data_IF_106916907258
#
_entry.id   IF_106916907258
#
_cell.length_a   1.000
_cell.length_b   1.000
_cell.length_c   1.000
_cell.angle_alpha   90.00
_cell.angle_beta   90.00
_cell.angle_gamma   90.00
#
_symmetry.space_group_name_H-M   'P 1'
#
loop_
_entity.id
_entity.type
_entity.pdbx_description
1 polymer ?
#
# COMPACT_ATOMS: atom_id res chain seq x y z
N UNK A 1 -26.84 -34.81 -32.16
CA UNK A 1 -25.11 -35.03 -32.12
C UNK A 1 -25.32 -35.97 -34.19
N UNK A 2 -24.79 -34.65 -34.30
CA UNK A 2 -24.19 -34.89 -35.75
C UNK A 2 -23.07 -33.94 -36.26
N UNK A 3 -21.93 -33.94 -36.15
CA UNK A 3 -20.64 -33.19 -37.04
C UNK A 3 -21.07 -33.58 -38.16
N UNK A 4 -20.28 -32.29 -38.63
CA UNK A 4 -19.95 -31.95 -40.31
C UNK A 4 -18.72 -30.34 -39.96
N UNK A 5 -17.43 -30.66 -40.19
CA UNK A 5 -17.17 -29.45 -40.39
C UNK A 5 -16.97 -29.76 -41.74
N UNK A 6 -16.61 -28.44 -42.84
CA UNK A 6 -16.08 -28.11 -43.84
C UNK A 6 -15.16 -27.12 -44.27
N UNK A 7 -14.22 -27.22 -44.68
CA UNK A 7 -13.14 -26.37 -44.84
C UNK A 7 -12.71 -25.87 -46.17
N UNK A 8 -12.78 -24.76 -46.68
CA UNK A 8 -11.92 -24.48 -47.87
C UNK A 8 -12.67 -23.89 -49.04
N UNK A 9 -11.80 -23.17 -50.13
CA UNK A 9 -11.65 -22.97 -51.10
C UNK A 9 -11.04 -21.44 -51.42
N UNK A 10 -10.12 -21.39 -52.13
CA UNK A 10 -9.43 -20.16 -52.08
C UNK A 10 -8.83 -20.66 -53.91
N UNK A 11 -8.06 -18.98 -54.52
CA UNK A 11 -7.62 -18.76 -55.54
C UNK A 11 -8.41 -18.96 -56.55
N UNK A 12 -8.26 -17.60 -57.31
CA UNK A 12 -8.17 -17.05 -58.72
C UNK A 12 -8.56 -17.51 -60.27
N UNK A 13 -9.63 -16.51 -60.77
CA UNK A 13 -8.53 -16.30 -62.39
C UNK A 13 -9.45 -14.83 -62.72
N UNK A 14 -8.35 -14.67 -63.57
CA UNK A 14 -7.73 -12.88 -64.02
C UNK A 14 -8.45 -12.93 -65.85
N UNK A 15 -8.50 -11.36 -65.63
CA UNK A 15 -8.06 -10.95 -66.82
C UNK A 15 -9.82 -10.79 -67.87
N UNK A 16 -10.01 -9.55 -68.83
CA UNK A 16 -9.57 -8.79 -68.90
C UNK A 16 -10.80 -7.55 -69.86
N UNK A 17 -10.20 -6.53 -69.93
CA UNK A 17 -10.80 -5.10 -70.80
C UNK A 17 -12.17 -4.90 -71.44
N UNK A 18 -12.85 -3.49 -71.05
CA UNK A 18 -12.78 -2.45 -71.78
C UNK A 18 -14.07 -2.28 -73.28
N UNK A 19 -14.90 -1.42 -73.03
CA UNK A 19 -15.02 -0.33 -74.18
C UNK A 19 -16.37 0.56 -73.39
N UNK A 20 -16.13 1.64 -73.95
CA UNK A 20 -16.99 3.15 -73.51
C UNK A 20 -17.83 2.82 -74.19
N UNK A 21 -18.93 3.81 -73.67
CA UNK A 21 -19.60 4.94 -73.96
C UNK A 21 -20.60 5.47 -73.45
N UNK A 22 -20.72 6.78 -73.15
CA UNK A 22 -21.50 8.18 -72.41
C UNK A 22 -22.63 8.50 -73.80
N UNK A 23 -23.84 8.79 -74.03
CA UNK A 23 -24.41 9.86 -73.28
C UNK A 23 -26.17 10.22 -72.92
N UNK A 24 -26.45 10.96 -72.19
CA UNK A 24 -27.94 11.58 -72.73
C UNK A 24 -29.10 10.93 -71.54
N UNK A 25 -30.28 11.75 -70.91
CA UNK A 25 -30.83 12.26 -70.76
C UNK A 25 -31.85 13.46 -69.69
N UNK A 26 -31.81 14.56 -69.03
CA UNK A 26 -32.83 15.16 -68.70
C UNK A 26 -33.48 14.72 -67.08
N UNK A 27 -33.38 15.35 -66.03
CA UNK A 27 -33.89 15.66 -65.20
C UNK A 27 -35.70 16.04 -66.01
N UNK A 28 -36.64 15.65 -65.01
CA UNK A 28 -36.81 15.91 -63.71
C UNK A 28 -38.65 15.54 -63.44
N UNK A 29 -38.79 14.99 -62.60
CA UNK A 29 -40.62 14.93 -61.67
C UNK A 29 -40.67 14.30 -60.74
N UNK A 30 -40.50 14.92 -59.33
CA UNK A 30 -40.85 14.34 -57.95
C UNK A 30 -42.21 13.05 -57.84
N UNK A 31 -41.78 12.47 -57.44
CA UNK A 31 -43.21 12.06 -56.46
C UNK A 31 -43.07 11.02 -54.91
N UNK A 32 -42.63 12.02 -53.72
CA UNK A 32 -42.49 11.73 -52.41
C UNK A 32 -42.17 10.62 -51.85
N UNK A 33 -41.42 10.36 -51.45
CA UNK A 33 -41.36 9.12 -50.47
C UNK A 33 -40.59 9.94 -49.52
N UNK A 34 -40.81 10.48 -48.58
CA UNK A 34 -40.29 10.46 -47.21
C UNK A 34 -39.16 9.61 -47.23
N UNK A 35 -38.09 10.01 -46.48
CA UNK A 35 -37.19 8.53 -46.29
C UNK A 35 -37.37 8.76 -44.81
N UNK A 36 -36.81 7.67 -44.18
CA UNK A 36 -37.63 7.50 -42.60
C UNK A 36 -36.81 8.00 -41.41
N UNK A 37 -37.31 8.51 -40.49
CA UNK A 37 -36.53 9.55 -39.53
C UNK A 37 -35.49 8.98 -38.76
N UNK A 38 -34.45 8.93 -39.15
CA UNK A 38 -33.21 8.83 -38.55
C UNK A 38 -32.69 9.58 -37.62
N UNK A 39 -33.49 9.14 -36.64
CA UNK A 39 -33.25 9.16 -35.10
C UNK A 39 -31.99 8.78 -34.51
N UNK A 40 -31.01 8.77 -35.35
CA UNK A 40 -29.16 8.22 -35.09
C UNK A 40 -28.73 10.06 -34.66
N UNK A 41 -29.33 10.37 -33.89
CA UNK A 41 -28.74 12.07 -33.12
C UNK A 41 -27.98 10.43 -32.19
N UNK A 42 -26.54 10.58 -31.95
CA UNK A 42 -25.99 10.42 -31.51
C UNK A 42 -25.89 10.07 -30.06
N UNK A 43 -26.88 8.80 -29.17
CA UNK A 43 -26.53 8.54 -28.26
C UNK A 43 -25.51 8.08 -27.66
N UNK A 44 -24.04 9.29 -27.87
CA UNK A 44 -23.16 9.50 -26.91
C UNK A 44 -23.51 9.46 -25.65
N UNK A 45 -23.72 8.28 -25.17
CA UNK A 45 -23.98 7.31 -23.70
C UNK A 45 -22.62 8.00 -23.11
N UNK A 46 -22.53 9.14 -22.27
CA UNK A 46 -20.96 9.31 -21.30
C UNK A 46 -21.70 8.05 -20.48
N UNK A 47 -20.90 7.26 -19.84
CA UNK A 47 -20.83 6.57 -18.78
C UNK A 47 -20.28 7.54 -18.04
N UNK A 48 -21.34 7.54 -17.34
CA UNK A 48 -21.64 9.03 -15.72
C UNK A 48 -20.39 8.10 -14.46
N UNK A 49 -19.29 8.24 -14.33
CA UNK A 49 -18.56 7.90 -13.52
C UNK A 49 -18.71 8.72 -13.04
N UNK A 50 -18.47 8.91 -11.35
CA UNK A 50 -18.36 10.16 -10.61
C UNK A 50 -17.02 11.07 -10.48
N UNK A 51 -16.95 12.17 -10.82
CA UNK A 51 -15.17 13.33 -10.49
C UNK A 51 -15.12 13.43 -8.99
N UNK A 52 -14.53 13.18 -8.53
CA UNK A 52 -14.70 13.05 -6.97
C UNK A 52 -12.98 14.52 -7.24
N UNK A 53 -13.09 15.63 -6.47
CA UNK A 53 -11.67 16.11 -6.40
C UNK A 53 -11.84 16.28 -5.02
N UNK A 54 -10.59 16.35 -4.44
CA UNK A 54 -10.68 16.38 -2.80
C UNK A 54 -10.77 17.36 -2.46
N UNK A 55 -10.16 18.63 -3.29
CA UNK A 55 -10.12 20.03 -2.68
C UNK A 55 -11.40 20.97 -2.71
N UNK A 56 -12.67 19.90 -3.02
CA UNK A 56 -14.18 20.20 -3.48
C UNK A 56 -14.86 19.59 -2.62
N UNK A 57 -14.40 18.68 -1.83
CA UNK A 57 -15.16 18.10 -1.19
C UNK A 57 -15.34 19.19 0.06
N UNK A 58 -17.12 19.00 0.56
CA UNK A 58 -17.28 19.77 1.92
C UNK A 58 -16.64 19.73 3.28
N UNK A 59 -15.71 20.65 4.04
CA UNK A 59 -15.09 20.23 5.09
C UNK A 59 -15.63 19.44 6.35
N UNK A 60 -16.89 19.18 6.44
CA UNK A 60 -17.41 18.45 7.34
C UNK A 60 -17.70 17.00 6.61
N UNK A 61 -16.99 16.78 5.41
CA UNK A 61 -16.90 15.63 4.79
C UNK A 61 -15.22 15.22 4.38
N UNK A 62 -14.63 15.92 4.85
CA UNK A 62 -12.99 15.79 4.59
C UNK A 62 -12.22 15.90 6.24
N UNK A 63 -11.32 15.62 6.69
CA UNK A 63 -10.61 15.72 7.44
C UNK A 63 -9.62 14.60 7.23
N UNK A 64 -8.24 15.64 8.33
CA UNK A 64 -6.78 15.06 8.19
C UNK A 64 -6.98 14.26 9.67
N UNK A 65 -6.34 12.76 9.66
CA UNK A 65 -6.15 11.77 10.32
C UNK A 65 -4.72 11.80 10.80
N UNK A 66 -4.20 11.51 12.23
CA UNK A 66 -2.82 11.90 12.73
C UNK A 66 -2.33 12.98 12.66
N UNK A 67 -3.39 14.27 12.62
CA UNK A 67 -3.04 15.71 13.07
C UNK A 67 -2.16 15.70 14.15
N UNK A 68 -1.00 16.78 14.17
CA UNK A 68 -0.42 17.00 14.97
C UNK A 68 -1.08 16.88 16.46
N UNK A 69 -1.73 17.98 16.70
CA UNK A 69 -2.87 18.49 17.63
C UNK A 69 -4.09 16.67 17.70
N UNK A 70 -3.81 15.99 17.00
CA UNK A 70 -4.73 14.95 17.45
C UNK A 70 -4.45 14.15 19.00
N UNK A 71 -5.56 14.02 19.76
CA UNK A 71 -5.48 13.68 21.12
C UNK A 71 -5.18 11.98 21.29
N UNK A 72 -4.05 12.14 22.02
CA UNK A 72 -3.65 10.50 22.11
C UNK A 72 -4.37 9.58 22.50
N UNK A 73 -5.40 10.02 23.02
CA UNK A 73 -6.92 9.17 22.84
C UNK A 73 -7.74 8.64 21.79
N UNK A 74 -7.33 9.65 20.59
CA UNK A 74 -8.16 9.55 19.32
C UNK A 74 -7.26 8.47 18.66
N UNK A 75 -5.79 9.15 18.91
CA UNK A 75 -4.69 7.81 18.13
C UNK A 75 -4.53 6.75 18.45
N UNK A 76 -4.91 6.60 20.23
CA UNK A 76 -4.68 4.64 20.62
C UNK A 76 -6.58 4.04 20.61
N UNK A 77 -7.20 4.64 19.89
CA UNK A 77 -8.33 4.60 20.05
C UNK A 77 -8.75 3.47 18.78
N UNK A 78 -8.35 2.24 18.62
CA UNK A 78 -8.78 1.07 17.90
C UNK A 78 -8.86 1.04 16.88
N UNK A 79 -10.62 1.27 17.16
CA UNK A 79 -12.23 1.79 16.40
C UNK A 79 -11.93 3.21 15.25
N UNK A 80 -10.65 4.24 15.92
CA UNK A 80 -10.84 4.75 15.46
C UNK A 80 -9.52 5.11 14.24
N UNK A 81 -8.75 4.65 14.98
CA UNK A 81 -7.26 4.27 14.34
C UNK A 81 -6.25 3.10 14.48
N UNK A 82 -6.84 2.64 12.93
CA UNK A 82 -6.36 1.10 12.89
C UNK A 82 -6.03 1.38 12.06
N UNK A 83 -5.21 0.11 10.95
CA UNK A 83 -4.89 -0.17 9.63
C UNK A 83 -4.37 -1.40 9.30
N UNK A 84 -4.93 -1.86 7.88
CA UNK A 84 -3.99 -3.10 7.58
C UNK A 84 -2.72 -2.80 6.34
N UNK A 85 -1.61 -3.17 6.78
CA UNK A 85 -0.38 -2.91 5.88
C UNK A 85 -0.75 -3.19 4.66
N UNK A 86 -1.37 -4.52 4.01
CA UNK A 86 -2.14 -4.29 2.75
C UNK A 86 -3.26 -3.64 2.41
N UNK A 87 -3.88 -3.05 3.04
CA UNK A 87 -5.10 -2.15 3.19
C UNK A 87 -4.66 -0.62 3.53
N UNK A 88 -4.31 0.20 3.06
CA UNK A 88 -3.61 1.46 3.93
C UNK A 88 -4.55 2.63 3.31
N UNK A 89 -5.48 2.21 2.08
CA UNK A 89 -6.33 3.17 1.53
C UNK A 89 -7.79 2.42 2.13
N UNK A 90 -8.04 2.52 3.23
CA UNK A 90 -9.56 1.64 3.46
C UNK A 90 -10.68 2.33 2.99
N UNK A 91 -11.61 1.29 2.15
CA UNK A 91 -13.08 1.90 1.84
C UNK A 91 -14.08 1.07 2.60
N UNK A 92 -14.61 1.77 3.90
CA UNK A 92 -15.86 1.76 3.77
C UNK A 92 -16.89 2.25 4.51
N UNK A 93 -18.41 1.80 4.88
CA UNK A 93 -19.13 2.48 4.50
C UNK A 93 -19.25 3.51 6.01
N UNK A 94 -19.68 5.13 5.51
CA UNK A 94 -19.70 5.85 6.48
C UNK A 94 -21.60 5.59 7.16
N UNK A 95 -22.23 5.41 6.25
CA UNK A 95 -23.38 5.83 6.50
C UNK A 95 -24.73 4.90 5.08
N UNK A 96 -25.64 4.08 5.33
CA UNK A 96 -26.33 3.92 4.23
C UNK A 96 -25.79 4.38 2.61
N UNK A 97 -26.02 5.61 3.09
CA UNK A 97 -25.93 6.47 1.23
C UNK A 97 -24.03 7.06 1.07
N UNK A 98 -23.28 6.78 2.14
CA UNK A 98 -21.75 7.69 2.40
C UNK A 98 -20.98 6.54 2.53
N UNK A 99 -19.91 6.40 0.90
CA UNK A 99 -18.49 5.98 1.46
C UNK A 99 -17.76 6.37 1.89
N UNK A 100 -16.72 6.13 3.43
CA UNK A 100 -15.85 6.66 3.88
C UNK A 100 -14.33 6.12 2.86
N UNK A 101 -13.15 7.00 2.43
CA UNK A 101 -12.14 6.70 2.27
C UNK A 101 -10.99 7.11 3.43
N UNK A 102 -10.33 6.06 3.67
CA UNK A 102 -9.41 6.45 4.45
C UNK A 102 -8.10 6.31 4.35
N UNK A 103 -7.25 7.08 3.87
CA UNK A 103 -5.88 7.07 3.93
C UNK A 103 -4.55 6.74 5.13
N UNK A 104 -4.15 6.01 5.07
CA UNK A 104 -2.76 6.00 5.90
C UNK A 104 -1.86 6.06 5.30
N UNK A 105 -1.97 6.23 3.84
CA UNK A 105 -0.61 6.37 3.53
C UNK A 105 0.24 7.90 3.83
N UNK A 106 1.50 7.71 3.82
CA UNK A 106 2.00 9.35 4.33
C UNK A 106 2.09 10.48 2.81
N UNK A 107 2.57 9.58 1.88
CA UNK A 107 2.25 10.40 0.97
C UNK A 107 0.93 10.65 -0.08
N UNK A 108 0.58 11.32 -0.56
CA UNK A 108 -0.38 11.70 -1.46
C UNK A 108 -0.69 10.79 -2.75
N UNK A 109 -1.40 10.43 -3.14
CA UNK A 109 -1.75 9.79 -4.66
C UNK A 109 -2.60 10.48 -5.09
N UNK A 110 -2.47 10.02 -6.71
CA UNK A 110 -2.95 10.21 -7.42
C UNK A 110 -3.81 9.81 -8.72
N UNK A 111 -4.58 10.10 -9.35
CA UNK A 111 -5.03 10.05 -10.52
C UNK A 111 -6.02 8.13 -10.43
N UNK A 112 -6.74 8.10 -9.04
CA UNK A 112 -7.25 6.86 -8.77
C UNK A 112 -8.73 6.30 -9.00
N UNK A 113 -8.83 5.21 -9.71
CA UNK A 113 -10.34 4.92 -10.51
C UNK A 113 -10.79 3.96 -9.16
N UNK A 114 -11.89 4.32 -8.32
CA UNK A 114 -12.54 3.76 -7.62
C UNK A 114 -14.08 2.78 -8.11
N UNK A 115 -13.11 1.37 -8.11
CA UNK A 115 -14.31 -0.13 -8.37
C UNK A 115 -14.95 -0.68 -7.18
N UNK A 116 -16.50 -1.01 -8.09
CA UNK A 116 -17.43 -1.59 -7.41
C UNK A 116 -17.36 -2.77 -7.82
N UNK A 117 -17.10 -3.92 -7.22
CA UNK A 117 -18.08 -5.27 -7.28
C UNK A 117 -19.45 -5.49 -6.85
N UNK A 118 -20.34 -5.68 -7.35
CA UNK A 118 -21.69 -6.29 -6.59
C UNK A 118 -22.17 -7.45 -7.15
N UNK A 119 -22.78 -8.59 -5.63
CA UNK A 119 -22.81 -9.82 -5.54
C UNK A 119 -24.28 -9.89 -6.45
N UNK A 120 -23.74 -11.33 -8.08
CA UNK A 120 -24.29 -11.47 -8.61
C UNK A 120 -24.32 -10.76 -10.05
N UNK A 121 -22.87 -9.64 -9.65
CA UNK A 121 -22.66 -9.06 -11.48
C UNK A 121 -21.73 -10.27 -11.75
N UNK A 122 -21.19 -9.86 -12.67
CA UNK A 122 -19.55 -10.26 -13.56
C UNK A 122 -18.15 -9.63 -13.14
N UNK A 123 -18.24 -8.51 -13.38
CA UNK A 123 -16.94 -7.72 -13.41
C UNK A 123 -17.26 -6.62 -12.06
N UNK A 124 -15.80 -5.79 -11.82
CA UNK A 124 -15.45 -4.68 -11.03
C UNK A 124 -16.15 -3.69 -12.16
N UNK A 125 -17.12 -2.43 -11.64
CA UNK A 125 -17.39 -1.42 -12.28
C UNK A 125 -16.44 -0.54 -11.69
N UNK A 126 -15.98 0.71 -12.57
CA UNK A 126 -15.64 2.19 -12.10
C UNK A 126 -16.56 2.78 -11.86
N UNK A 127 -16.79 3.40 -10.08
CA UNK A 127 -18.11 3.91 -9.77
C UNK A 127 -17.43 5.64 -9.50
N UNK A 128 -16.28 5.90 -9.47
CA UNK A 128 -15.75 7.05 -9.00
C UNK A 128 -14.69 7.64 -9.71
N UNK A 129 -14.17 8.21 -10.44
CA UNK A 129 -12.74 8.69 -10.31
C UNK A 129 -11.92 10.28 -9.64
N UNK A 130 -10.71 9.89 -8.69
CA UNK A 130 -10.44 10.71 -7.89
C UNK A 130 -9.28 11.16 -7.76
N UNK A 131 -9.24 12.33 -8.38
CA UNK A 131 -8.05 12.95 -8.43
C UNK A 131 -7.03 12.94 -7.39
N UNK A 132 -6.90 12.98 -6.43
CA UNK A 132 -5.88 12.51 -5.01
C UNK A 132 -6.57 11.77 -3.79
N UNK A 133 -6.05 11.43 -3.18
CA UNK A 133 -6.02 10.76 -2.05
C UNK A 133 -5.26 11.15 -1.27
N UNK A 134 -5.24 12.07 -0.08
CA UNK A 134 -3.65 13.11 0.55
C UNK A 134 -3.23 12.22 1.17
N UNK A 135 -2.21 12.56 1.17
CA UNK A 135 -1.64 11.34 3.25
C UNK A 135 -2.55 11.32 4.21
N UNK A 136 -2.48 10.69 5.72
CA UNK A 136 -3.39 10.86 6.25
C UNK A 136 -4.69 11.57 6.37
N UNK A 137 -5.42 11.02 5.66
CA UNK A 137 -6.36 11.77 5.62
C UNK A 137 -8.03 10.72 5.80
N UNK A 138 -8.93 11.24 5.89
CA UNK A 138 -10.50 11.02 5.70
C UNK A 138 -11.43 12.21 5.16
N UNK A 139 -12.45 11.27 3.86
CA UNK A 139 -13.06 11.86 3.96
C UNK A 139 -14.13 10.70 3.18
N UNK A 140 -15.47 11.55 2.64
CA UNK A 140 -16.83 10.85 2.52
C UNK A 140 -17.43 11.55 1.45
N UNK A 141 -18.11 10.34 0.68
CA UNK A 141 -19.10 11.30 -0.58
C UNK A 141 -20.01 10.15 -0.60
N UNK A 142 -21.26 10.60 -1.30
CA UNK A 142 -22.53 9.70 -1.95
C UNK A 142 -22.14 9.64 -2.98
N UNK A 143 -21.52 8.27 -3.67
CA UNK A 143 -21.94 7.66 -5.10
C UNK A 143 -22.76 7.49 -5.70
N UNK A 144 -22.89 7.87 -6.93
CA UNK A 144 -24.24 8.37 -7.66
C UNK A 144 -24.86 6.97 -8.07
N UNK A 145 -24.45 5.47 -7.55
CA UNK A 145 -24.65 4.57 -7.89
C UNK A 145 -26.09 3.89 -6.73
N UNK A 146 -25.83 5.04 -5.96
CA UNK A 146 -26.74 5.01 -4.37
C UNK A 146 -28.01 6.08 -4.69
N UNK A 147 -29.17 5.10 -4.53
CA UNK A 147 -30.47 6.14 -5.58
C UNK A 147 -30.70 6.77 -6.64
N UNK A 148 -29.98 6.27 -7.71
CA UNK A 148 -29.73 7.04 -9.40
C UNK A 148 -29.01 5.57 -10.08
N UNK A 149 -29.62 6.28 -11.13
CA UNK A 149 -29.46 4.85 -12.35
C UNK A 149 -28.03 5.11 -13.11
N UNK A 150 -27.09 4.27 -12.40
CA UNK A 150 -25.63 4.30 -12.88
C UNK A 150 -25.42 3.34 -14.14
N UNK A 151 -25.45 4.00 -15.26
CA UNK A 151 -25.14 3.10 -16.99
C UNK A 151 -23.34 3.00 -16.89
N UNK A 152 -23.26 1.56 -16.82
CA UNK A 152 -21.75 1.31 -17.44
C UNK A 152 -22.02 0.40 -18.22
N UNK A 153 -20.70 0.20 -18.62
CA UNK A 153 -20.22 -0.87 -20.01
C UNK A 153 -20.32 -2.30 -19.76
N UNK A 154 -20.84 -3.40 -20.03
CA UNK A 154 -21.03 -5.02 -19.67
C UNK A 154 -20.23 -5.91 -21.03
N UNK A 155 -19.13 -5.82 -21.47
CA UNK A 155 -18.65 -6.45 -22.34
C UNK A 155 -18.92 -5.67 -23.50
N UNK A 156 -19.36 -5.79 -24.89
CA UNK A 156 -19.55 -4.80 -25.38
C UNK A 156 -21.36 -4.40 -25.51
N UNK A 157 -21.92 -4.50 -24.11
CA UNK A 157 -23.59 -4.08 -23.85
C UNK A 157 -23.42 -3.05 -23.34
N UNK A 158 -24.72 -2.36 -22.65
CA UNK A 158 -24.95 -1.29 -21.85
C UNK A 158 -25.61 -1.96 -20.54
N UNK A 159 -25.23 -2.05 -19.55
CA UNK A 159 -26.29 -2.24 -18.47
C UNK A 159 -26.50 -0.70 -17.33
N UNK A 160 -27.36 -1.02 -17.04
CA UNK A 160 -28.19 0.00 -15.46
C UNK A 160 -27.55 -0.52 -14.10
N UNK A 161 -26.87 -0.18 -13.30
CA UNK A 161 -27.16 -0.45 -11.64
C UNK A 161 -27.83 0.82 -10.86
N UNK A 162 -28.76 0.30 -10.10
CA UNK A 162 -29.28 0.97 -9.24
C UNK A 162 -29.78 0.38 -7.49
N UNK A 163 -28.52 0.96 -6.51
CA UNK A 163 -29.20 0.63 -5.24
C UNK A 163 -29.02 1.99 -4.45
N UNK A 164 -30.44 0.73 -3.65
CA UNK A 164 -31.45 1.77 -2.58
C UNK A 164 -30.14 2.48 -1.19
N UNK A 165 -29.53 1.55 -1.00
CA UNK A 165 -28.17 1.92 -0.16
C UNK A 165 -26.44 1.19 -0.06
N UNK A 166 -25.81 1.09 0.44
CA UNK A 166 -24.94 0.33 0.32
C UNK A 166 -24.39 -0.85 1.52
N UNK A 167 -23.79 -1.91 0.73
CA UNK A 167 -24.12 -3.46 1.36
C UNK A 167 -22.90 -3.28 1.74
N UNK A 168 -22.34 -3.79 2.75
CA UNK A 168 -21.01 -4.01 3.09
C UNK A 168 -20.32 -5.76 2.67
N UNK A 169 -21.90 -6.62 2.76
CA UNK A 169 -21.83 -7.94 2.52
C UNK A 169 -21.44 -8.11 1.35
N UNK A 170 -22.63 -7.58 0.05
CA UNK A 170 -22.64 -7.67 -0.78
C UNK A 170 -22.07 -6.66 -2.01
N UNK A 171 -21.23 -6.21 -1.55
CA UNK A 171 -20.24 -5.24 -2.18
C UNK A 171 -18.50 -5.08 -1.85
N UNK A 172 -17.66 -5.13 -2.76
CA UNK A 172 -16.07 -5.31 -2.37
C UNK A 172 -15.86 -3.98 -3.61
N UNK A 173 -14.89 -3.16 -3.14
CA UNK A 173 -14.48 -2.40 -3.47
C UNK A 173 -13.12 -2.34 -4.10
N UNK A 174 -12.25 -1.69 -5.05
CA UNK A 174 -11.08 -1.56 -5.21
C UNK A 174 -10.32 -0.21 -5.79
N UNK A 175 -8.97 0.06 -5.62
CA UNK A 175 -8.72 1.36 -5.95
C UNK A 175 -7.53 0.70 -7.16
N UNK A 176 -7.63 1.33 -8.05
CA UNK A 176 -6.82 1.21 -9.26
C UNK A 176 -6.04 2.75 -9.49
N UNK A 177 -4.59 2.74 -10.13
CA UNK A 177 -3.89 3.39 -10.30
C UNK A 177 -2.18 3.57 -11.01
N UNK A 178 -2.08 4.20 -11.70
CA UNK A 178 -0.62 4.59 -12.37
C UNK A 178 0.44 5.19 -11.26
N UNK A 179 0.14 6.01 -10.39
CA UNK A 179 0.58 5.88 -9.43
C UNK A 179 1.90 5.56 -8.50
N UNK A 180 2.90 5.76 -8.89
CA UNK A 180 4.58 5.04 -9.09
C UNK A 180 4.06 4.36 -7.11
N UNK A 181 3.87 5.17 -6.23
CA UNK A 181 3.92 5.10 -5.12
C UNK A 181 2.32 4.14 -4.54
N UNK A 182 1.46 4.22 -5.15
CA UNK A 182 0.36 3.67 -5.02
C UNK A 182 0.81 2.40 -5.53
N UNK A 183 1.37 2.16 -7.15
CA UNK A 183 1.31 0.99 -6.97
C UNK A 183 3.10 0.05 -6.57
N UNK A 184 3.65 0.69 -5.77
CA UNK A 184 4.49 0.12 -4.62
C UNK A 184 3.73 -0.12 -3.08
N UNK A 185 2.64 0.76 -2.80
CA UNK A 185 1.95 0.44 -1.29
C UNK A 185 1.05 -1.37 -2.03
N UNK A 186 0.41 -1.06 -3.34
CA UNK A 186 -0.14 -2.57 -3.87
C UNK A 186 0.45 -3.84 -3.75
N UNK A 187 1.55 -3.65 -3.60
CA UNK A 187 2.79 -5.11 -3.62
C UNK A 187 2.45 -5.99 -2.47
N UNK A 188 2.45 -4.76 -1.21
CA UNK A 188 2.55 -5.46 0.08
C UNK A 188 1.43 -7.00 0.33
N UNK A 189 2.15 -7.94 0.43
CA UNK A 189 1.42 -9.11 0.55
C UNK A 189 1.46 -9.39 2.18
N UNK A 190 2.29 -9.11 3.11
CA UNK A 190 1.99 -8.94 4.61
C UNK A 190 0.33 -8.89 5.43
N UNK A 191 -0.26 -9.40 5.70
CA UNK A 191 -1.36 -9.63 6.08
C UNK A 191 -1.41 -8.82 7.96
N UNK A 192 -0.62 -7.90 8.11
CA UNK A 192 -0.61 -7.52 9.42
C UNK A 192 -2.09 -6.55 9.69
N UNK A 193 -2.65 -6.45 10.59
CA UNK A 193 -3.25 -5.58 11.42
C UNK A 193 -2.25 -4.66 12.12
N UNK A 194 -2.65 -3.03 12.04
CA UNK A 194 -1.48 -2.24 12.97
C UNK A 194 -2.97 -1.27 14.20
N UNK A 195 -2.34 -1.51 15.31
CA UNK A 195 -3.56 -0.29 16.40
C UNK A 195 -2.05 0.21 16.95
N UNK A 196 -2.88 1.19 18.01
CA UNK A 196 -1.70 2.02 18.84
C UNK A 196 -2.54 1.83 20.21
N UNK A 197 -1.56 1.75 21.02
CA UNK A 197 -1.60 1.78 22.50
C UNK A 197 -0.52 3.00 23.25
N UNK A 198 -1.24 3.47 24.20
CA UNK A 198 -0.23 3.87 25.23
C UNK A 198 -0.25 3.00 26.74
N UNK A 199 -0.47 1.79 26.75
CA UNK A 199 -0.51 0.85 27.33
C UNK A 199 -0.43 0.82 29.26
N UNK A 200 0.24 0.73 29.71
CA UNK A 200 -0.10 1.40 31.03
C UNK A 200 0.80 2.52 31.20
N UNK A 201 0.82 3.60 30.22
CA UNK A 201 1.32 5.22 30.60
C UNK A 201 0.53 6.01 30.55
N UNK A 202 0.23 6.35 31.92
CA UNK A 202 -0.45 7.47 32.36
C UNK A 202 -0.31 9.17 32.42
N UNK A 203 -0.48 10.11 32.47
CA UNK A 203 0.15 11.38 33.09
C UNK A 203 0.50 11.38 34.46
N UNK A 204 2.06 11.96 34.80
CA UNK A 204 2.93 11.82 35.94
C UNK A 204 3.31 10.58 36.48
N UNK A 205 2.87 9.31 35.48
CA UNK A 205 3.66 7.87 35.81
C UNK A 205 4.89 7.99 34.90
N UNK A 206 5.93 7.73 35.91
CA UNK A 206 7.41 8.05 35.13
C UNK A 206 8.10 6.26 35.33
N UNK A 207 7.85 5.42 36.62
CA UNK A 207 7.95 4.24 36.34
C UNK A 207 7.59 2.96 35.78
N UNK A 208 6.90 3.13 34.77
CA UNK A 208 6.09 2.74 33.84
C UNK A 208 6.85 2.79 32.86
N UNK A 209 7.22 1.32 32.21
CA UNK A 209 8.27 0.57 30.76
C UNK A 209 7.42 1.93 29.20
N UNK A 210 6.16 2.04 29.41
CA UNK A 210 5.63 3.00 28.19
C UNK A 210 5.49 4.21 28.27
N UNK A 211 5.27 5.02 27.25
CA UNK A 211 5.15 6.70 27.20
C UNK A 211 4.08 6.64 26.68
N UNK A 212 3.72 8.05 26.14
CA UNK A 212 2.63 8.78 25.68
C UNK A 212 3.10 8.42 24.10
N UNK A 213 1.67 7.64 23.25
CA UNK A 213 1.54 7.59 21.69
C UNK A 213 1.03 8.67 21.41
N UNK A 214 1.69 10.47 21.13
CA UNK A 214 1.35 11.03 19.84
C UNK A 214 1.35 11.02 18.76
N UNK A 215 0.47 11.57 18.05
CA UNK A 215 -0.17 11.19 17.05
C UNK A 215 1.45 11.63 15.56
N UNK A 216 2.58 12.24 16.39
CA UNK A 216 3.75 12.29 15.48
C UNK A 216 4.29 10.94 15.50
N UNK A 217 4.39 9.97 16.47
CA UNK A 217 5.04 9.13 16.67
C UNK A 217 4.32 8.07 15.95
N UNK A 218 2.90 8.26 15.70
CA UNK A 218 2.06 7.12 15.47
C UNK A 218 2.01 7.52 13.43
N UNK A 219 2.43 8.62 12.73
CA UNK A 219 2.75 8.95 11.99
C UNK A 219 3.72 7.89 11.26
N UNK A 220 4.90 8.17 12.24
CA UNK A 220 6.23 7.28 11.58
C UNK A 220 5.95 6.16 12.11
N UNK A 221 5.25 5.14 12.81
CA UNK A 221 4.87 4.24 12.98
C UNK A 221 4.42 3.11 11.79
N UNK A 222 3.24 4.44 11.07
CA UNK A 222 2.52 3.92 9.76
C UNK A 222 3.89 3.68 8.59
N UNK A 223 5.32 5.00 8.49
CA UNK A 223 6.13 4.77 7.93
C UNK A 223 7.06 3.40 7.97
N UNK A 224 7.25 3.37 9.15
CA UNK A 224 8.39 2.35 10.18
C UNK A 224 7.84 0.60 9.28
N UNK A 225 6.43 0.33 9.36
CA UNK A 225 5.37 -0.75 9.17
C UNK A 225 5.40 -1.06 7.74
N UNK A 226 4.92 -0.04 6.90
CA UNK A 226 4.85 0.03 5.64
C UNK A 226 6.07 -0.50 4.98
N UNK A 227 7.16 0.27 5.54
CA UNK A 227 8.75 -0.10 4.76
C UNK A 227 8.70 -1.39 5.25
N UNK A 228 8.82 -2.06 6.29
CA UNK A 228 9.28 -2.85 6.86
C UNK A 228 8.45 -4.41 6.28
N UNK A 229 7.18 -3.84 5.88
CA UNK A 229 6.11 -4.81 5.32
C UNK A 229 6.63 -5.27 3.88
N UNK A 230 6.82 -3.57 2.94
CA UNK A 230 7.17 -3.82 2.05
C UNK A 230 8.74 -4.60 1.74
N UNK A 231 9.33 -4.30 2.32
CA UNK A 231 10.59 -4.98 2.03
C UNK A 231 10.87 -6.33 2.07
N UNK A 232 9.83 -7.33 2.67
CA UNK A 232 9.50 -8.59 2.52
C UNK A 232 8.61 -9.45 1.63
N UNK A 233 7.83 -8.11 0.62
CA UNK A 233 7.53 -8.88 -0.58
C UNK A 233 8.47 -8.25 -1.63
N UNK A 234 10.14 -7.80 -1.40
CA UNK A 234 11.12 -7.73 -2.59
C UNK A 234 11.66 -9.00 -3.19
N UNK A 235 12.13 -9.34 -3.99
CA UNK A 235 12.84 -10.11 -4.53
C UNK A 235 14.09 -10.44 -3.92
N UNK A 236 14.52 -9.45 -3.30
CA UNK A 236 16.21 -9.15 -2.43
C UNK A 236 15.46 -9.88 -1.36
N UNK A 237 14.68 -9.66 -0.35
CA UNK A 237 14.45 -10.48 1.10
C UNK A 237 14.76 -11.89 0.11
N UNK A 238 13.03 -12.31 -0.41
CA UNK A 238 12.75 -13.72 -1.06
C UNK A 238 14.32 -14.97 -1.00
N UNK A 239 15.17 -14.10 -2.52
CA UNK A 239 16.59 -14.65 -2.53
C UNK A 239 17.35 -14.40 -1.41
N UNK A 240 17.23 -14.02 -0.42
CA UNK A 240 18.30 -13.45 0.94
C UNK A 240 17.93 -14.89 1.88
N UNK A 241 16.59 -14.74 1.88
CA UNK A 241 15.59 -15.76 2.54
C UNK A 241 16.00 -17.24 2.29
N UNK A 242 16.42 -17.30 0.91
CA UNK A 242 16.32 -18.93 0.51
C UNK A 242 18.09 -19.22 0.31
N UNK A 243 19.45 -18.01 0.45
CA UNK A 243 20.27 -17.97 0.04
C UNK A 243 21.48 -17.24 1.50
N UNK A 244 20.60 -17.62 2.55
CA UNK A 244 21.39 -16.65 3.78
C UNK A 244 22.63 -16.89 3.83
N UNK A 245 23.05 -17.67 3.89
CA UNK A 245 24.87 -17.79 4.54
C UNK A 245 25.52 -17.82 3.23
N UNK A 246 24.74 -17.88 2.04
CA UNK A 246 25.93 -17.29 0.88
C UNK A 246 26.25 -15.52 0.78
N UNK A 247 25.12 -14.98 1.44
CA UNK A 247 25.02 -13.51 1.65
C UNK A 247 25.76 -13.37 3.23
N UNK A 248 25.75 -13.87 4.07
CA UNK A 248 25.92 -13.50 5.30
C UNK A 248 27.44 -14.01 6.17
N UNK A 249 27.66 -15.10 5.26
CA UNK A 249 28.76 -15.94 5.61
C UNK A 249 27.89 -16.92 7.01
N UNK A 250 27.13 -17.03 7.41
CA UNK A 250 26.53 -17.70 8.45
C UNK A 250 25.18 -18.17 8.33
N UNK A 251 24.37 -18.65 9.26
CA UNK A 251 22.67 -19.01 9.33
C UNK A 251 21.95 -18.35 10.26
N UNK A 252 20.30 -18.30 10.14
CA UNK A 252 20.07 -17.89 11.50
C UNK A 252 19.50 -19.35 12.25
N UNK A 253 19.44 -19.01 12.97
CA UNK A 253 19.00 -19.81 14.39
C UNK A 253 18.06 -19.23 15.47
N UNK A 254 17.22 -20.82 15.45
CA UNK A 254 15.78 -21.00 16.56
C UNK A 254 16.58 -20.36 18.06
N UNK A 255 15.38 -20.24 18.92
CA UNK A 255 15.43 -19.93 20.63
C UNK A 255 16.72 -21.31 21.25
N UNK A 256 16.63 -22.47 20.39
CA UNK A 256 17.23 -23.54 20.76
C UNK A 256 18.72 -23.58 20.33
N UNK A 257 19.28 -22.46 19.71
CA UNK A 257 20.40 -22.25 18.30
C UNK A 257 20.52 -23.47 17.49
N UNK A 258 19.38 -23.97 16.94
CA UNK A 258 19.18 -24.45 16.20
C UNK A 258 19.22 -24.07 14.61
N UNK A 259 20.42 -24.10 13.76
CA UNK A 259 20.14 -23.82 13.12
C UNK A 259 19.04 -23.75 11.67
N UNK A 260 18.79 -23.13 10.74
CA UNK A 260 17.79 -22.95 10.16
C UNK A 260 18.08 -23.75 8.93
N UNK A 261 16.99 -24.90 8.94
CA UNK A 261 17.14 -25.48 7.17
C UNK A 261 16.51 -25.00 5.95
N UNK A 262 17.01 -25.02 4.55
CA UNK A 262 16.39 -24.25 3.58
C UNK A 262 14.60 -24.14 4.16
N UNK A 263 14.19 -25.40 4.52
CA UNK A 263 12.74 -25.67 4.83
C UNK A 263 12.36 -24.49 5.65
N UNK A 264 12.80 -24.30 6.87
CA UNK A 264 12.72 -23.38 7.80
C UNK A 264 12.88 -22.07 7.44
N UNK A 265 13.75 -22.01 6.12
CA UNK A 265 13.62 -20.77 5.93
C UNK A 265 12.17 -20.28 5.22
N UNK A 266 11.97 -20.99 4.41
CA UNK A 266 10.59 -21.08 3.26
C UNK A 266 9.53 -21.22 4.26
N UNK A 267 9.75 -21.72 5.34
CA UNK A 267 8.49 -21.85 6.50
C UNK A 267 8.20 -20.45 7.34
N UNK A 268 9.40 -19.77 7.41
CA UNK A 268 9.73 -18.26 8.08
C UNK A 268 8.90 -17.47 6.86
N UNK A 269 9.61 -17.47 5.62
CA UNK A 269 9.51 -16.58 5.13
C UNK A 269 8.19 -16.05 4.67
N UNK A 270 6.74 -17.71 4.61
CA UNK A 270 5.50 -17.61 4.17
C UNK A 270 4.90 -16.85 5.61
N UNK A 271 5.52 -17.63 7.44
CA UNK A 271 4.74 -17.19 8.42
C UNK A 271 4.97 -15.85 8.87
N UNK A 272 5.88 -15.40 8.95
CA UNK A 272 6.16 -14.10 8.79
C UNK A 272 5.10 -12.78 8.26
N UNK A 273 4.72 -13.66 6.84
CA UNK A 273 3.69 -12.53 6.29
C UNK A 273 1.88 -12.99 6.64
N UNK A 274 2.21 -13.97 7.16
CA UNK A 274 0.65 -14.39 7.73
C UNK A 274 0.01 -13.08 8.67
N UNK A 275 -1.63 -13.33 9.06
CA UNK A 275 -2.35 -12.55 9.53
C UNK A 275 -1.88 -12.53 10.91
N UNK A 276 -0.98 -11.64 11.24
CA UNK A 276 -0.65 -11.22 12.48
C UNK A 276 -1.54 -9.43 13.43
N UNK A 277 -1.66 -9.43 14.13
CA UNK A 277 -2.07 -7.80 14.40
C UNK A 277 -0.99 -7.60 15.88
N UNK A 278 -0.57 -6.26 15.47
CA UNK A 278 0.36 -5.54 15.80
C UNK A 278 -0.38 -4.14 16.82
N UNK A 279 -0.03 -4.30 17.96
CA UNK A 279 -0.61 -2.96 18.60
C UNK A 279 1.10 -2.14 19.34
N UNK A 280 1.18 -0.87 18.56
CA UNK A 280 2.12 -0.61 18.20
C UNK A 280 2.13 0.63 19.49
N UNK A 281 3.75 0.88 20.40
CA UNK A 281 2.87 1.54 21.49
C UNK A 281 5.15 2.09 21.48
N UNK A 282 5.30 3.35 22.22
CA UNK A 282 6.39 4.27 22.62
C UNK A 282 6.75 3.81 24.16
N UNK A 283 7.80 2.98 23.90
CA UNK A 283 8.82 2.68 25.44
C UNK A 283 9.78 3.78 25.71
N UNK A 284 9.69 3.44 26.85
CA UNK A 284 10.63 4.52 27.69
C UNK A 284 12.16 4.54 27.03
N UNK A 285 13.12 5.81 27.45
CA UNK A 285 13.88 6.06 26.74
C UNK A 285 15.00 4.77 27.23
N UNK A 286 14.55 4.49 28.36
CA UNK A 286 15.89 3.60 28.72
C UNK A 286 16.36 1.97 28.33
N UNK A 287 15.29 1.86 27.65
CA UNK A 287 15.40 0.79 26.08
C UNK A 287 15.33 0.26 25.17
N UNK A 288 15.53 0.09 24.32
CA UNK A 288 15.58 0.08 22.75
C UNK A 288 14.04 -0.33 22.15
N UNK A 289 13.58 -1.15 23.08
CA UNK A 289 11.69 -1.54 22.23
C UNK A 289 11.78 -2.30 23.31
N UNK A 290 9.99 -2.73 23.13
CA UNK A 290 9.37 -3.71 24.07
C UNK A 290 8.60 -4.31 22.93
N UNK A 291 8.63 -5.79 23.07
CA UNK A 291 8.42 -6.57 22.39
C UNK A 291 7.80 -8.18 22.89
N UNK A 292 6.63 -8.46 21.86
CA UNK A 292 6.43 -10.26 22.47
C UNK A 292 5.11 -9.98 22.18
N UNK A 293 4.45 -11.20 21.68
CA UNK A 293 3.13 -11.43 20.61
C UNK A 293 2.53 -10.10 20.13
N UNK A 294 1.65 -10.08 20.78
CA UNK A 294 1.27 -8.38 19.38
C UNK A 294 1.86 -7.28 19.75
N UNK A 295 2.34 -7.44 20.74
CA UNK A 295 3.13 -5.43 21.43
C UNK A 295 4.58 -5.66 20.56
N UNK A 296 4.40 -4.45 19.96
CA UNK A 296 5.55 -3.95 19.09
C UNK A 296 5.96 -2.39 19.30
N UNK A 297 6.56 -2.01 20.25
CA UNK A 297 7.02 -0.95 20.97
C UNK A 297 8.45 -0.58 20.44
N UNK A 298 9.04 0.81 20.49
CA UNK A 298 10.03 1.26 19.95
C UNK A 298 10.16 2.40 20.58
N UNK A 299 11.46 2.91 21.20
CA UNK A 299 12.12 3.95 21.41
C UNK A 299 11.88 5.36 20.80
N UNK A 300 12.44 6.41 21.28
CA UNK A 300 12.56 7.62 21.00
C UNK A 300 13.43 8.13 19.97
N UNK A 301 14.71 7.33 19.74
CA UNK A 301 15.67 7.32 18.59
C UNK A 301 14.69 6.74 17.13
N UNK A 302 14.39 5.43 17.38
CA UNK A 302 13.83 4.65 16.15
C UNK A 302 12.99 5.90 15.25
N UNK A 303 12.67 6.41 15.73
CA UNK A 303 11.06 6.91 14.95
C UNK A 303 11.81 8.20 13.75
N UNK A 304 12.88 8.90 14.22
CA UNK A 304 13.95 9.30 13.46
C UNK A 304 15.08 8.62 12.56
N UNK A 305 15.75 7.94 13.51
CA UNK A 305 16.73 6.79 13.06
C UNK A 305 16.75 5.93 11.88
N UNK A 306 15.15 5.16 11.77
CA UNK A 306 14.60 4.25 10.79
C UNK A 306 15.15 4.54 9.47
N UNK A 307 14.75 6.65 9.05
CA UNK A 307 15.56 6.78 7.92
C UNK A 307 17.05 6.43 7.35
N UNK A 308 17.87 6.19 8.01
CA UNK A 308 19.28 6.44 7.73
C UNK A 308 20.24 5.69 8.63
N UNK A 309 19.68 4.74 9.44
CA UNK A 309 21.08 3.96 10.35
C UNK A 309 20.39 2.89 10.53
N UNK A 310 21.58 1.76 11.10
CA UNK A 310 21.49 0.47 11.78
C UNK A 310 20.47 0.97 13.49
N UNK A 311 21.31 1.47 13.75
CA UNK A 311 20.53 2.21 15.47
C UNK A 311 19.08 1.77 15.36
N UNK A 312 18.11 2.42 14.12
CA UNK A 312 16.79 2.68 13.95
C UNK A 312 16.33 1.13 13.78
N UNK A 313 16.44 1.08 12.88
CA UNK A 313 16.62 -0.57 12.57
C UNK A 313 16.35 -2.05 13.59
N UNK A 314 17.46 -1.95 14.09
CA UNK A 314 17.83 -2.81 15.09
C UNK A 314 16.78 -2.91 15.75
N UNK A 315 16.73 -2.06 16.77
CA UNK A 315 15.76 -2.36 17.84
C UNK A 315 14.03 -2.36 17.22
N UNK A 316 13.99 -1.81 16.06
CA UNK A 316 12.03 -2.42 14.97
C UNK A 316 12.38 -3.55 14.91
N UNK A 317 13.63 -4.46 14.00
CA UNK A 317 13.81 -5.64 13.67
C UNK A 317 14.09 -6.58 14.85
N UNK A 318 14.32 -6.41 16.04
CA UNK A 318 14.77 -7.14 17.47
C UNK A 318 12.87 -6.90 17.72
N UNK A 319 12.55 -6.25 18.60
CA UNK A 319 11.24 -6.45 18.63
C UNK A 319 10.03 -7.16 17.78
N UNK A 320 10.21 -6.65 16.38
CA UNK A 320 9.59 -7.89 15.69
C UNK A 320 9.62 -8.94 15.78
N UNK A 321 10.88 -9.87 16.12
CA UNK A 321 11.06 -11.09 15.86
C UNK A 321 10.60 -11.17 17.99
N UNK A 322 10.72 -11.04 18.67
CA UNK A 322 9.43 -11.04 19.48
C UNK A 322 8.27 -11.40 19.30
N UNK A 323 8.03 -10.42 18.56
CA UNK A 323 5.73 -10.38 18.55
C UNK A 323 5.96 -12.11 17.32
N UNK A 324 7.54 -12.32 16.62
CA UNK A 324 7.39 -13.73 15.90
C UNK A 324 7.64 -15.07 16.76
N UNK A 325 7.93 -14.60 18.34
CA UNK A 325 8.15 -16.16 19.09
C UNK A 325 9.98 -16.21 19.22
N UNK A 326 10.67 -15.55 18.74
CA UNK A 326 12.12 -15.92 19.03
C UNK A 326 12.61 -14.79 20.11
N UNK A 327 13.30 -15.74 20.83
CA UNK A 327 13.66 -14.59 22.13
C UNK A 327 14.96 -14.21 22.22
N UNK A 328 15.76 -13.91 22.99
CA UNK A 328 17.46 -13.36 22.98
C UNK A 328 18.33 -14.49 23.19
N UNK A 329 17.80 -15.97 22.74
CA UNK A 329 19.08 -17.19 22.88
C UNK A 329 18.88 -17.22 21.05
N UNK A 330 18.28 -16.53 20.30
CA UNK A 330 18.27 -16.82 18.89
C UNK A 330 18.97 -15.22 18.15
N UNK A 331 19.77 -15.43 16.94
CA UNK A 331 20.03 -14.42 15.78
C UNK A 331 18.77 -13.64 15.63
N UNK A 332 17.86 -14.26 15.89
CA UNK A 332 16.83 -13.28 15.05
C UNK A 332 16.86 -12.17 15.85
N UNK A 333 16.37 -12.18 17.00
CA UNK A 333 16.87 -10.89 18.01
C UNK A 333 18.11 -10.35 18.18
N UNK A 334 19.07 -11.27 18.64
CA UNK A 334 20.65 -10.66 18.54
C UNK A 334 21.68 -11.23 16.92
N UNK A 335 21.84 -10.33 16.88
CA UNK A 335 22.77 -10.79 15.49
C UNK A 335 24.28 -11.19 16.13
N UNK A 336 25.03 -12.18 15.63
CA UNK A 336 26.33 -12.34 16.13
C UNK A 336 27.75 -12.56 15.73
N UNK A 337 28.28 -11.73 15.92
CA UNK A 337 29.33 -11.92 14.27
C UNK A 337 28.86 -11.36 13.42
N UNK A 338 28.01 -10.55 13.09
CA UNK A 338 27.11 -9.49 12.32
C UNK A 338 26.56 -10.68 11.13
N UNK A 339 26.07 -11.41 11.82
CA UNK A 339 24.97 -12.94 10.98
C UNK A 339 23.87 -12.74 12.44
N UNK A 340 22.49 -12.27 11.66
CA UNK A 340 21.38 -12.26 12.18
C UNK A 340 20.07 -11.85 11.53
N UNK A 341 19.39 -11.46 12.35
CA UNK A 341 18.03 -11.26 11.21
C UNK A 341 17.89 -9.84 11.23
N UNK A 342 18.28 -8.91 12.57
CA UNK A 342 18.71 -8.04 12.71
C UNK A 342 19.46 -7.36 11.68
N UNK A 343 20.56 -7.59 11.29
CA UNK A 343 21.54 -7.61 10.55
C UNK A 343 21.28 -7.63 8.66
N UNK A 344 20.39 -8.45 8.88
CA UNK A 344 19.70 -8.56 7.63
C UNK A 344 19.19 -7.91 7.26
N UNK A 345 17.71 -7.40 8.49
CA UNK A 345 16.97 -6.17 7.80
C UNK A 345 17.18 -4.66 7.33
N UNK A 346 18.45 -4.64 8.30
CA UNK A 346 19.13 -3.08 8.49
C UNK A 346 19.69 -2.98 7.16
N UNK A 347 20.13 -3.96 6.90
CA UNK A 347 21.57 -4.23 5.48
C UNK A 347 20.31 -3.67 3.99
N UNK A 348 18.92 -5.05 4.22
CA UNK A 348 18.45 -4.83 2.80
C UNK A 348 17.68 -3.02 2.93
N UNK A 349 17.04 -2.78 4.38
CA UNK A 349 16.54 -1.38 4.28
C UNK A 349 17.50 -0.37 3.19
N UNK A 350 18.74 -0.37 4.21
CA UNK A 350 19.99 0.64 3.14
C UNK A 350 20.30 0.20 1.76
N UNK A 351 19.92 -0.95 1.23
CA UNK A 351 20.46 -1.62 -0.18
C UNK A 351 19.05 -0.86 -1.11
N UNK A 352 17.73 -1.57 -0.40
CA UNK A 352 16.55 -0.54 -0.91
C UNK A 352 16.39 1.02 -0.87
N UNK A 353 17.15 1.33 -0.01
CA UNK A 353 16.54 2.82 0.23
C UNK A 353 17.59 3.42 -1.07
N UNK A 354 18.91 3.07 -0.96
CA UNK A 354 20.21 3.63 -2.05
C UNK A 354 19.81 3.54 -3.34
N UNK A 355 18.82 2.28 -3.56
CA UNK A 355 18.05 2.43 -4.75
C UNK A 355 16.85 2.85 -5.33
N UNK A 356 16.52 4.03 -4.15
CA UNK A 356 15.22 4.07 -4.90
C UNK A 356 14.52 3.57 -4.70
N UNK A 357 14.11 1.79 -4.11
CA UNK A 357 13.18 1.07 -3.99
C UNK A 357 12.31 0.71 -2.47
N UNK A 358 12.15 2.10 -1.81
CA UNK A 358 11.14 1.65 -0.95
C UNK A 358 10.07 3.00 -0.92
N UNK A 359 8.80 2.59 -0.05
CA UNK A 359 7.88 3.49 -0.34
C UNK A 359 8.52 4.86 0.38
N UNK A 360 8.71 5.18 1.59
CA UNK A 360 8.92 6.02 2.27
C UNK A 360 10.84 6.25 2.70
N UNK A 361 11.40 7.22 1.84
CA UNK A 361 12.95 7.36 2.45
C UNK A 361 13.29 8.45 2.90
N UNK A 362 12.18 9.46 2.91
CA UNK A 362 12.39 10.99 2.94
C UNK A 362 12.49 11.24 4.29
N UNK A 363 13.19 12.04 4.75
CA UNK A 363 13.02 12.14 6.35
C UNK A 363 12.80 13.15 6.56
N UNK A 364 12.28 14.29 5.57
CA UNK A 364 11.26 15.07 5.68
C UNK A 364 9.62 15.29 5.56
N UNK A 365 9.44 14.44 5.32
CA UNK A 365 8.19 14.00 4.81
C UNK A 365 7.00 13.85 5.89
N UNK A 366 7.29 13.41 7.35
CA UNK A 366 6.55 14.13 8.30
C UNK A 366 7.25 15.40 8.85
N UNK A 367 8.68 15.26 8.63
CA UNK A 367 9.61 16.62 9.51
C UNK A 367 9.46 16.15 10.82
N UNK A 368 8.83 14.96 11.42
CA UNK A 368 9.70 14.32 12.69
C UNK A 368 10.67 14.79 13.30
N UNK A 369 12.14 15.36 12.45
CA UNK A 369 13.20 15.49 12.98
C UNK A 369 13.34 17.23 13.17
N UNK A 370 12.51 18.02 12.55
CA UNK A 370 12.60 19.34 12.41
C UNK A 370 12.15 20.12 13.70
N UNK A 371 12.48 21.44 13.73
CA UNK A 371 12.29 22.01 15.50
C UNK A 371 10.94 22.42 15.64
N UNK A 372 10.37 23.17 14.55
CA UNK A 372 8.82 23.41 14.50
C UNK A 372 7.87 21.89 15.02
N UNK A 373 8.36 20.85 15.12
CA UNK A 373 7.25 19.67 15.31
C UNK A 373 8.48 19.38 16.99
N UNK A 374 9.13 19.95 17.17
CA UNK A 374 9.58 19.52 18.52
C UNK A 374 8.79 20.13 20.00
N UNK A 375 7.72 20.43 20.09
CA UNK A 375 6.58 20.11 20.71
C UNK A 375 5.54 19.30 20.94
N UNK A 376 5.78 18.57 19.82
CA UNK A 376 4.92 17.85 20.07
C UNK A 376 5.23 16.10 20.25
N UNK A 377 7.15 16.13 20.46
CA UNK A 377 7.90 14.85 20.98
C UNK A 377 8.69 15.13 22.09
N UNK A 378 8.42 14.42 23.03
CA UNK A 378 9.43 14.40 24.15
C UNK A 378 10.99 14.21 24.17
N UNK A 379 11.39 13.93 22.79
CA UNK A 379 12.57 13.80 23.00
C UNK A 379 13.82 14.70 21.84
N UNK A 380 15.01 14.78 22.24
CA UNK A 380 15.43 15.58 21.32
C UNK A 380 16.16 14.69 20.26
N UNK A 381 16.83 15.65 18.89
CA UNK A 381 17.18 14.66 18.01
C UNK A 381 18.77 14.49 17.89
N UNK A 382 19.02 13.67 18.12
CA UNK A 382 20.63 12.79 18.21
C UNK A 382 21.26 13.28 16.29
N UNK A 383 21.94 14.32 15.65
CA UNK A 383 22.46 14.77 14.34
C UNK A 383 22.98 13.76 14.01
N UNK A 384 23.72 12.81 15.00
CA UNK A 384 24.44 11.50 14.58
C UNK A 384 23.58 10.21 13.39
N UNK A 385 22.47 9.74 14.15
CA UNK A 385 21.25 9.33 13.65
C UNK A 385 20.73 9.55 12.20
N UNK A 386 21.34 10.97 11.54
CA UNK A 386 20.73 11.28 10.29
C UNK A 386 21.73 12.21 9.69
N UNK A 387 23.07 12.11 10.19
CA UNK A 387 24.27 11.65 9.44
C UNK A 387 24.31 11.48 8.04
N UNK A 388 24.14 11.81 6.82
CA UNK A 388 24.53 11.19 5.69
C UNK A 388 25.39 10.24 5.13
N UNK A 389 26.99 10.77 5.67
CA UNK A 389 27.80 10.35 5.73
C UNK A 389 28.07 9.00 6.23
N UNK A 390 27.76 8.93 7.59
CA UNK A 390 27.23 7.54 8.26
C UNK A 390 26.46 6.87 7.21
N UNK A 391 25.60 7.07 6.64
CA UNK A 391 24.35 6.24 5.99
C UNK A 391 25.11 5.47 5.04
N UNK A 392 25.84 6.37 4.17
CA UNK A 392 26.83 6.45 2.50
C UNK A 392 27.68 4.99 3.19
N UNK A 393 28.69 5.32 4.57
CA UNK A 393 29.44 4.34 4.82
C UNK A 393 28.87 2.89 5.48
N UNK A 394 27.27 3.20 5.85
CA UNK A 394 26.62 1.92 6.08
C UNK A 394 26.43 1.11 5.03
N UNK A 395 25.70 1.63 3.58
CA UNK A 395 25.69 1.18 2.18
C UNK A 395 26.84 0.44 1.62
N UNK A 396 27.90 1.11 1.92
CA UNK A 396 28.94 0.87 1.09
C UNK A 396 29.69 -0.36 1.73
N UNK A 397 29.62 -0.94 3.53
CA UNK A 397 30.02 -1.78 4.14
C UNK A 397 29.27 -2.82 3.84
N UNK A 398 27.66 -2.68 3.65
CA UNK A 398 26.91 -3.85 3.65
C UNK A 398 26.91 -5.09 2.98
N UNK A 399 26.78 -6.36 3.28
CA UNK A 399 27.30 -7.38 2.75
C UNK A 399 26.42 -7.52 1.73
N UNK A 400 24.52 -6.91 1.86
CA UNK A 400 23.44 -7.13 1.18
C UNK A 400 24.00 -6.11 -0.08
N UNK A 401 24.10 -4.82 0.36
CA UNK A 401 24.96 -4.27 -1.07
C UNK A 401 25.85 -4.67 -1.95
N UNK A 402 26.95 -4.91 -0.95
CA UNK A 402 28.20 -5.68 -2.26
C UNK A 402 28.15 -6.99 -2.71
N UNK A 403 26.53 -7.53 -2.16
CA UNK A 403 26.00 -8.48 -2.75
C UNK A 403 25.44 -8.33 -4.04
N UNK A 404 24.43 -7.84 -4.34
CA UNK A 404 23.82 -7.30 -5.20
C UNK A 404 23.99 -6.16 -6.12
N UNK A 405 24.69 -5.36 -5.61
CA UNK A 405 26.13 -5.05 -6.91
C UNK A 405 27.22 -5.39 -8.15
N UNK A 406 27.25 -6.67 -6.98
CA UNK A 406 28.16 -8.16 -7.88
C UNK A 406 27.34 -9.08 -8.62
N UNK A 407 26.14 -9.30 -7.72
CA UNK A 407 25.13 -10.29 -8.92
C UNK A 407 23.85 -9.49 -8.66
N UNK A 408 23.55 -8.52 -9.52
CA UNK A 408 22.30 -8.22 -10.23
C UNK A 408 21.37 -9.20 -9.91
N UNK A 409 19.84 -8.71 -9.40
CA UNK A 409 18.58 -9.79 -9.94
C UNK A 409 17.84 -9.57 -11.15
N UNK A 410 17.72 -10.25 -12.14
CA UNK A 410 16.93 -10.36 -13.49
C UNK A 410 15.97 -9.89 -12.91
N UNK A 411 15.85 -8.92 -13.45
CA UNK A 411 14.61 -8.21 -13.03
C UNK A 411 12.96 -8.48 -13.93
#
# INVERSE_FOLDING_TARGET
MKIILNFSKCIMILSLLSLTCTVLSCDEMDIDQEPPISSTRNLMISFKIDTITYGQIPAEHARRILSLDESTSVVTDKSKRSFRVNELFQIRKASDQLLSITSYSAKTVYNLTLEAYVEGGSQYIPIAYLDSIPGFSQFEFKPSLINGNFIYKNGDGIDTLSLSSLNEKQMKFRLLSDDKHFKMLSKIDAQWGVSFSNYDWKPGYENGSWRELRAIYAREWVVIITNYAYMMTTPEYSFIMRNFSKVFGGELYDNNRVKFTPEKYLSEEKRFKQSHNFVCGRSKPSVGGLGGGSVWGVSHWNYYGHYASFSGWESITHEFMHCMGYGHSSNMTYSSGGVGWTEFMWQLHTYLRGNNLLPYTDRDLLGFHKPENAKYRDGGIDPDKLNDNKILQFYNKSKVTKYFLANPLTK
#
